data_IF_282989782423
#
_entry.id   IF_282989782423
#
_cell.length_a   1.000
_cell.length_b   1.000
_cell.length_c   1.000
_cell.angle_alpha   90.00
_cell.angle_beta   90.00
_cell.angle_gamma   90.00
#
_symmetry.space_group_name_H-M   'P 1'
#
loop_
_entity.id
_entity.type
_entity.pdbx_description
1 polymer ?
#
# COMPACT_ATOMS: atom_id res chain seq x y z
N UNK A 1 -15.04 17.45 -58.88
CA UNK A 1 -14.11 16.42 -58.65
C UNK A 1 -13.84 16.94 -57.32
N UNK A 2 -13.11 16.09 -56.30
CA UNK A 2 -12.47 16.57 -55.05
C UNK A 2 -11.21 16.09 -55.15
N UNK A 3 -9.91 16.75 -53.99
CA UNK A 3 -9.15 17.01 -54.40
C UNK A 3 -9.11 16.89 -52.31
N UNK A 4 -8.93 16.12 -51.81
CA UNK A 4 -8.27 15.27 -50.71
C UNK A 4 -8.13 16.10 -49.77
N UNK A 5 -8.64 15.89 -48.45
CA UNK A 5 -8.95 16.11 -46.92
C UNK A 5 -7.86 14.92 -46.60
N UNK A 6 -6.96 15.22 -46.19
CA UNK A 6 -5.64 14.54 -45.79
C UNK A 6 -5.73 14.79 -44.02
N UNK A 7 -6.83 14.01 -43.37
CA UNK A 7 -6.80 14.15 -42.51
C UNK A 7 -5.72 12.33 -41.86
N UNK A 8 -4.68 12.55 -41.46
CA UNK A 8 -4.03 11.79 -41.00
C UNK A 8 -4.37 11.31 -39.49
N UNK A 9 -5.22 10.66 -39.13
CA UNK A 9 -5.67 10.17 -38.10
C UNK A 9 -4.24 9.22 -37.93
N UNK A 10 -3.86 9.02 -36.96
CA UNK A 10 -3.15 7.96 -36.02
C UNK A 10 -3.53 6.86 -36.15
N UNK A 11 -3.35 6.00 -37.03
CA UNK A 11 -3.95 3.99 -37.00
C UNK A 11 -2.92 3.69 -35.89
N UNK A 12 -3.90 3.89 -34.62
CA UNK A 12 -3.01 2.96 -33.71
C UNK A 12 -3.28 1.28 -34.08
N UNK A 13 -1.64 1.03 -35.05
CA UNK A 13 -2.05 -0.10 -34.97
C UNK A 13 -2.20 -1.96 -34.18
N UNK A 14 -3.46 -2.12 -34.43
CA UNK A 14 -3.83 -3.23 -33.58
C UNK A 14 -3.09 -4.36 -34.27
N UNK A 15 -2.31 -4.56 -32.80
CA UNK A 15 -1.69 -5.92 -33.00
C UNK A 15 -2.33 -7.39 -32.86
N UNK A 16 -2.57 -8.33 -33.52
CA UNK A 16 -3.19 -9.35 -33.87
C UNK A 16 -2.47 -10.42 -33.75
N UNK A 17 -3.17 -11.56 -32.60
CA UNK A 17 -2.91 -12.39 -32.37
C UNK A 17 -2.82 -14.31 -32.82
N UNK A 18 -1.69 -14.60 -33.51
CA UNK A 18 -2.42 -16.02 -33.93
C UNK A 18 -3.34 -16.94 -32.71
N UNK A 19 -3.57 -17.56 -33.35
CA UNK A 19 -4.39 -18.73 -32.73
C UNK A 19 -3.55 -19.41 -31.58
N UNK A 20 -2.47 -19.99 -32.04
CA UNK A 20 -1.41 -20.67 -30.89
C UNK A 20 -1.05 -19.97 -30.00
N UNK A 21 -0.67 -18.47 -30.03
CA UNK A 21 -0.33 -17.69 -29.20
C UNK A 21 -1.19 -17.63 -28.36
N UNK A 22 -2.50 -17.47 -28.60
CA UNK A 22 -3.91 -16.97 -28.14
C UNK A 22 -4.05 -18.33 -26.90
N UNK A 23 -4.09 -19.74 -27.51
CA UNK A 23 -4.01 -20.89 -26.71
C UNK A 23 -2.35 -20.59 -25.72
N UNK A 24 -1.87 -20.91 -25.82
CA UNK A 24 -0.41 -20.38 -25.19
C UNK A 24 -0.59 -19.58 -23.81
N UNK A 25 -1.50 -18.63 -24.39
CA UNK A 25 -2.12 -17.33 -23.49
C UNK A 25 -2.69 -17.75 -22.02
N UNK A 26 -3.93 -18.48 -22.81
CA UNK A 26 -4.80 -19.17 -21.72
C UNK A 26 -4.42 -20.25 -20.78
N UNK A 27 -3.14 -20.90 -21.08
CA UNK A 27 -2.29 -21.54 -19.88
C UNK A 27 -2.05 -20.90 -18.68
N UNK A 28 -1.56 -19.58 -18.73
CA UNK A 28 -1.28 -18.89 -17.63
C UNK A 28 -2.65 -18.44 -17.18
N UNK A 29 -2.86 -18.61 -15.51
CA UNK A 29 -3.23 -18.42 -14.66
C UNK A 29 -4.40 -17.17 -14.75
N UNK A 30 -5.67 -17.35 -14.38
CA UNK A 30 -6.66 -16.22 -14.81
C UNK A 30 -6.24 -14.91 -15.04
N UNK A 31 -6.02 -14.74 -13.85
CA UNK A 31 -5.57 -13.54 -13.14
C UNK A 31 -4.46 -12.93 -13.22
N UNK A 32 -3.18 -13.31 -14.35
CA UNK A 32 -2.10 -13.16 -14.91
C UNK A 32 -2.52 -13.06 -16.89
N UNK A 33 -3.64 -13.75 -17.12
CA UNK A 33 -4.23 -13.59 -18.42
C UNK A 33 -3.90 -12.09 -19.07
N UNK A 34 -5.01 -10.79 -18.85
CA UNK A 34 -4.95 -9.74 -18.89
C UNK A 34 -3.80 -9.32 -18.77
N UNK A 35 -2.91 -9.11 -18.36
CA UNK A 35 -1.38 -8.64 -17.80
C UNK A 35 -0.88 -9.01 -19.05
N UNK A 36 -0.70 -10.28 -18.96
CA UNK A 36 0.58 -11.21 -20.15
C UNK A 36 -0.27 -10.61 -21.14
N UNK A 37 -1.22 -10.64 -21.53
CA UNK A 37 -1.43 -9.92 -23.00
C UNK A 37 -1.39 -8.67 -23.31
N UNK A 38 -1.49 -8.17 -22.37
CA UNK A 38 -1.51 -6.17 -22.51
C UNK A 38 0.01 -5.88 -22.60
N UNK A 39 0.89 -6.70 -21.72
CA UNK A 39 2.92 -6.70 -21.87
C UNK A 39 2.97 -7.52 -23.07
N UNK A 40 2.63 -8.49 -23.69
CA UNK A 40 3.11 -8.51 -24.73
C UNK A 40 2.19 -7.88 -26.26
N UNK A 41 1.18 -6.94 -26.12
CA UNK A 41 1.08 -6.32 -27.00
C UNK A 41 1.84 -4.93 -26.75
N UNK A 42 2.06 -4.31 -25.77
CA UNK A 42 2.78 -3.03 -25.48
C UNK A 42 4.16 -3.71 -26.07
N UNK A 43 4.82 -4.43 -25.85
CA UNK A 43 6.31 -5.13 -26.05
C UNK A 43 6.36 -5.07 -27.74
N UNK A 44 5.22 -5.90 -28.27
CA UNK A 44 4.81 -6.16 -29.76
C UNK A 44 4.65 -4.69 -30.40
N UNK A 45 4.33 -3.35 -29.94
CA UNK A 45 4.56 -2.07 -30.44
C UNK A 45 5.44 -1.56 -30.19
N UNK A 46 6.33 -1.62 -29.76
CA UNK A 46 7.95 -1.39 -28.93
C UNK A 46 8.89 -1.67 -30.11
N UNK A 47 8.17 -3.02 -30.25
CA UNK A 47 9.49 -3.56 -31.30
C UNK A 47 9.19 -3.57 -32.92
N UNK A 48 8.02 -2.92 -32.87
CA UNK A 48 7.31 -2.99 -34.32
C UNK A 48 6.18 -4.35 -35.05
N UNK A 49 6.29 -5.16 -34.04
CA UNK A 49 5.56 -6.59 -34.36
C UNK A 49 4.03 -6.06 -34.32
N UNK A 50 3.37 -6.76 -35.38
CA UNK A 50 2.14 -6.43 -35.97
C UNK A 50 1.03 -7.68 -35.70
N UNK A 51 2.33 -9.29 -35.59
CA UNK A 51 1.11 -10.00 -34.83
C UNK A 51 2.14 -10.96 -33.89
N UNK A 52 1.60 -11.04 -32.93
CA UNK A 52 2.21 -11.84 -32.02
C UNK A 52 1.84 -13.43 -31.71
N UNK A 53 3.08 -13.91 -32.54
CA UNK A 53 3.25 -15.37 -32.72
C UNK A 53 3.84 -16.28 -31.34
N UNK A 54 3.19 -17.76 -31.42
CA UNK A 54 3.33 -18.26 -30.65
C UNK A 54 5.24 -18.47 -30.04
N UNK A 55 5.85 -17.84 -30.93
CA UNK A 55 7.21 -17.61 -30.85
C UNK A 55 7.74 -16.56 -30.66
N UNK A 56 7.43 -15.58 -30.72
CA UNK A 56 7.54 -13.95 -30.09
C UNK A 56 7.08 -14.12 -28.60
N UNK A 57 5.71 -14.84 -28.50
CA UNK A 57 5.27 -15.13 -27.30
C UNK A 57 6.72 -16.04 -25.90
N UNK A 58 6.95 -16.61 -26.90
CA UNK A 58 7.86 -17.50 -26.18
C UNK A 58 9.63 -16.59 -25.83
N UNK A 59 9.74 -15.71 -27.40
CA UNK A 59 10.99 -15.20 -26.75
C UNK A 59 10.49 -14.02 -25.95
N UNK A 60 9.56 -13.36 -25.85
CA UNK A 60 8.78 -12.51 -24.54
C UNK A 60 9.05 -12.96 -23.46
N UNK A 61 8.72 -14.07 -23.47
CA UNK A 61 8.89 -15.11 -22.16
C UNK A 61 10.36 -15.07 -21.77
N UNK A 62 11.03 -15.54 -22.40
CA UNK A 62 12.32 -16.16 -22.33
C UNK A 62 13.35 -14.94 -21.73
N UNK A 63 12.94 -13.56 -22.75
CA UNK A 63 13.67 -12.60 -22.49
C UNK A 63 13.05 -11.49 -20.94
N UNK A 64 12.04 -12.02 -20.56
CA UNK A 64 11.40 -11.42 -19.37
C UNK A 64 12.13 -11.94 -18.15
N UNK A 65 11.82 -13.75 -18.17
CA UNK A 65 12.02 -14.63 -17.63
C UNK A 65 13.54 -15.00 -17.77
N UNK A 66 14.69 -14.56 -18.52
CA UNK A 66 16.08 -14.86 -18.44
C UNK A 66 16.56 -13.76 -17.57
N UNK A 67 16.17 -12.86 -17.16
CA UNK A 67 17.21 -12.11 -15.79
C UNK A 67 16.52 -12.90 -14.24
N UNK A 68 16.19 -14.36 -14.38
CA UNK A 68 15.78 -15.28 -13.29
C UNK A 68 16.60 -16.21 -12.82
N UNK A 69 18.17 -15.63 -13.06
CA UNK A 69 18.70 -16.53 -12.86
C UNK A 69 19.24 -18.12 -13.23
N UNK A 70 18.59 -18.43 -14.39
CA UNK A 70 19.03 -19.45 -15.11
C UNK A 70 17.94 -20.11 -15.48
N UNK A 71 18.22 -21.88 -15.92
CA UNK A 71 17.18 -22.74 -16.19
C UNK A 71 16.66 -23.17 -14.69
N UNK A 72 17.80 -23.44 -13.74
CA UNK A 72 16.97 -23.40 -12.12
C UNK A 72 15.71 -22.57 -12.08
N UNK A 73 16.07 -21.17 -12.09
CA UNK A 73 15.17 -20.50 -11.38
C UNK A 73 13.63 -20.20 -12.42
N UNK A 74 13.80 -20.46 -13.94
CA UNK A 74 13.18 -20.59 -14.74
C UNK A 74 11.99 -22.33 -14.27
N UNK A 75 12.55 -22.78 -13.53
CA UNK A 75 11.72 -23.97 -13.15
C UNK A 75 10.61 -23.59 -12.24
N UNK A 76 11.27 -23.23 -10.97
CA UNK A 76 11.05 -22.75 -9.43
C UNK A 76 9.72 -21.71 -10.14
N UNK A 77 10.04 -20.69 -10.91
CA UNK A 77 9.41 -19.87 -11.30
C UNK A 77 7.91 -20.73 -11.79
N UNK A 78 8.06 -21.49 -13.01
CA UNK A 78 6.99 -21.76 -13.65
C UNK A 78 6.11 -22.52 -12.56
N UNK A 79 6.65 -23.18 -11.22
CA UNK A 79 6.32 -24.05 -10.51
C UNK A 79 5.15 -23.16 -9.34
N UNK A 80 5.37 -22.06 -9.10
CA UNK A 80 5.15 -20.94 -8.36
C UNK A 80 3.75 -20.05 -9.38
N UNK A 81 4.02 -19.96 -10.63
CA UNK A 81 3.13 -19.45 -11.73
C UNK A 81 1.80 -20.28 -11.94
N UNK A 82 1.73 -21.93 -11.53
CA UNK A 82 0.96 -22.84 -11.38
C UNK A 82 0.11 -22.78 -10.62
N UNK A 83 0.88 -22.54 -9.70
CA UNK A 83 0.45 -22.07 -8.19
C UNK A 83 -0.64 -20.78 -7.72
N UNK A 84 -0.53 -19.65 -9.02
CA UNK A 84 -1.34 -18.50 -9.16
C UNK A 84 0.00 -17.84 -7.88
N UNK A 85 0.62 -17.71 -7.94
CA UNK A 85 1.94 -16.79 -7.35
C UNK A 85 2.70 -16.37 -8.54
N UNK A 86 3.16 -14.97 -7.94
CA UNK A 86 3.85 -14.03 -8.65
C UNK A 86 5.91 -14.81 -8.15
N UNK A 87 6.76 -15.16 -9.58
CA UNK A 87 7.90 -15.73 -8.81
C UNK A 87 8.47 -14.66 -8.46
N UNK A 88 9.78 -14.99 -7.25
CA UNK A 88 10.52 -13.82 -7.14
C UNK A 88 11.98 -14.06 -7.33
N UNK A 89 12.88 -13.52 -8.00
CA UNK A 89 14.02 -13.62 -7.70
C UNK A 89 15.09 -14.11 -6.87
N UNK A 90 15.72 -14.71 -6.36
CA UNK A 90 16.82 -14.88 -5.59
C UNK A 90 17.52 -14.09 -5.06
N UNK A 91 17.79 -12.48 -5.89
CA UNK A 91 18.49 -11.85 -4.79
C UNK A 91 17.31 -10.80 -4.63
N UNK A 92 15.73 -10.70 -4.91
CA UNK A 92 14.44 -10.09 -3.81
C UNK A 92 14.31 -10.91 -2.99
N UNK A 93 14.20 -12.13 -2.83
CA UNK A 93 13.80 -13.24 -2.00
C UNK A 93 15.15 -12.62 -0.70
N UNK A 94 16.34 -12.87 -1.18
CA UNK A 94 17.79 -12.54 -0.11
C UNK A 94 17.37 -10.85 0.67
N UNK A 95 16.86 -9.84 -0.11
CA UNK A 95 16.54 -8.91 0.19
C UNK A 95 15.08 -8.69 1.18
N UNK A 96 14.35 -9.84 1.40
CA UNK A 96 12.92 -10.18 2.04
C UNK A 96 13.72 -10.90 3.18
N UNK A 97 14.86 -11.12 3.42
CA UNK A 97 14.94 -12.43 4.37
C UNK A 97 16.05 -10.97 5.48
N UNK A 98 16.23 -9.82 4.67
CA UNK A 98 16.73 -9.08 5.74
C UNK A 98 15.49 -8.19 7.01
N UNK A 99 14.57 -8.48 6.03
CA UNK A 99 13.13 -7.39 6.65
C UNK A 99 13.11 -9.37 8.11
N UNK A 100 12.57 -8.39 9.04
CA UNK A 100 11.86 -8.98 10.44
C UNK A 100 10.98 -10.17 9.93
N UNK A 101 10.82 -11.51 10.23
CA UNK A 101 10.01 -12.72 9.63
C UNK A 101 8.53 -12.27 9.70
N UNK A 102 8.43 -11.50 10.64
CA UNK A 102 6.64 -11.32 10.78
C UNK A 102 6.08 -10.33 10.46
N UNK A 103 7.01 -9.71 9.35
CA UNK A 103 6.40 -8.97 8.14
C UNK A 103 6.60 -9.02 7.13
N UNK A 104 7.66 -10.50 6.82
CA UNK A 104 7.88 -10.84 5.34
C UNK A 104 6.61 -11.44 4.52
N UNK A 105 6.05 -11.81 5.15
CA UNK A 105 4.38 -12.48 4.23
C UNK A 105 3.41 -11.55 3.84
N UNK A 106 3.61 -9.89 4.52
CA UNK A 106 2.68 -8.89 4.34
C UNK A 106 3.43 -7.48 3.26
N UNK A 107 4.98 -7.91 3.39
CA UNK A 107 6.10 -7.15 2.26
C UNK A 107 5.52 -7.80 0.78
N UNK A 108 5.78 -9.28 1.21
CA UNK A 108 5.93 -10.19 0.29
C UNK A 108 4.24 -9.84 -0.64
N UNK A 109 3.01 -9.84 -0.01
CA UNK A 109 2.07 -9.55 -0.42
C UNK A 109 2.02 -8.55 -0.96
N UNK A 110 2.55 -7.02 -0.47
CA UNK A 110 3.02 -5.73 -1.27
C UNK A 110 3.44 -6.00 -2.55
N UNK A 111 4.26 -6.47 -2.19
CA UNK A 111 5.53 -6.50 -3.77
C UNK A 111 4.40 -6.96 -4.49
N UNK A 112 3.97 -8.46 -4.26
CA UNK A 112 3.32 -8.91 -5.52
C UNK A 112 1.96 -8.26 -6.07
N UNK A 113 1.18 -7.48 -4.99
CA UNK A 113 0.29 -6.97 -5.23
C UNK A 113 0.87 -5.06 -6.67
N UNK A 114 1.74 -4.94 -5.83
CA UNK A 114 2.73 -3.76 -6.56
C UNK A 114 3.34 -4.49 -8.07
N UNK A 115 3.62 -5.83 -8.40
CA UNK A 115 3.81 -6.25 -9.65
C UNK A 115 2.77 -6.46 -10.39
N UNK A 116 1.10 -6.95 -9.71
CA UNK A 116 0.42 -7.04 -10.47
C UNK A 116 -0.28 -5.97 -11.27
N UNK A 117 0.17 -4.39 -10.13
CA UNK A 117 -0.86 -3.50 -10.67
C UNK A 117 -0.05 -2.84 -11.39
N UNK A 118 1.30 -3.07 -11.72
CA UNK A 118 1.99 -2.30 -12.74
C UNK A 118 2.85 -3.49 -13.81
N UNK A 119 2.35 -4.61 -13.95
CA UNK A 119 2.57 -5.50 -14.87
C UNK A 119 3.83 -6.23 -14.84
N UNK A 120 4.06 -6.33 -14.20
CA UNK A 120 5.85 -6.98 -13.75
C UNK A 120 5.13 -8.34 -13.57
N UNK A 121 5.68 -9.64 -14.33
CA UNK A 121 6.02 -11.11 -14.03
C UNK A 121 6.64 -11.23 -12.96
N UNK A 122 7.02 -10.91 -12.61
CA UNK A 122 7.88 -11.29 -11.44
C UNK A 122 8.47 -10.22 -10.32
N UNK A 123 8.88 -10.26 -8.81
CA UNK A 123 9.34 -9.71 -8.02
C UNK A 123 11.02 -9.72 -8.16
N UNK A 124 11.25 -8.47 -8.54
CA UNK A 124 12.93 -8.63 -8.58
C UNK A 124 13.19 -7.58 -7.74
N UNK A 125 14.79 -7.43 -7.63
CA UNK A 125 15.70 -6.69 -7.06
C UNK A 125 14.77 -4.84 -6.99
N UNK A 126 14.38 -4.59 -8.38
CA UNK A 126 14.30 -3.26 -8.56
C UNK A 126 12.44 -3.08 -8.78
N UNK A 127 12.07 -3.99 -8.53
CA UNK A 127 10.54 -3.80 -8.20
C UNK A 127 10.69 -3.64 -6.41
N UNK A 128 11.19 -4.20 -6.20
CA UNK A 128 11.19 -4.20 -4.50
C UNK A 128 11.99 -3.18 -3.83
N UNK A 129 12.88 -2.25 -4.34
CA UNK A 129 13.34 -1.38 -3.86
C UNK A 129 11.96 -0.32 -4.41
N UNK A 130 10.96 -0.48 -5.19
CA UNK A 130 10.13 0.62 -5.08
C UNK A 130 8.94 0.27 -4.17
N UNK A 131 8.83 -1.04 -3.71
CA UNK A 131 8.15 -1.42 -2.68
C UNK A 131 8.97 -0.62 -1.29
N UNK A 132 9.86 -1.08 -0.97
CA UNK A 132 10.40 -0.48 -0.01
C UNK A 132 10.05 1.20 0.00
N UNK A 133 10.22 1.84 -1.16
CA UNK A 133 9.97 3.40 -1.11
C UNK A 133 8.58 3.68 -1.22
N UNK A 134 7.78 2.81 -0.77
CA UNK A 134 5.92 3.33 -0.86
C UNK A 134 6.25 3.74 0.90
N UNK A 135 7.52 3.36 1.67
CA UNK A 135 7.38 3.72 3.28
C UNK A 135 8.44 5.01 3.32
N UNK A 136 8.74 5.68 1.87
CA UNK A 136 9.87 6.89 1.98
C UNK A 136 8.82 7.90 1.50
N UNK A 137 7.49 7.97 1.06
CA UNK A 137 7.01 8.86 0.58
C UNK A 137 6.56 10.05 1.90
N UNK A 138 7.72 11.03 1.99
CA UNK A 138 7.75 12.10 2.91
C UNK A 138 6.26 12.63 2.60
N UNK A 139 5.48 13.02 3.53
CA UNK A 139 4.28 14.20 3.66
C UNK A 139 5.68 15.07 3.65
N UNK A 140 5.92 15.92 2.67
CA UNK A 140 6.83 17.08 2.36
C UNK A 140 5.46 18.31 2.96
N UNK A 141 5.87 17.96 4.21
CA UNK A 141 5.77 19.34 4.97
C UNK A 141 6.61 20.53 4.87
N UNK A 142 5.55 21.79 3.88
CA UNK A 142 6.29 22.52 3.59
C UNK A 142 7.36 23.45 4.95
N UNK A 143 8.52 24.40 4.53
CA UNK A 143 8.13 25.20 5.82
C UNK A 143 7.53 25.70 6.88
N UNK A 144 7.47 25.11 8.38
CA UNK A 144 6.42 25.65 9.36
C UNK A 144 6.13 27.42 8.55
N UNK A 145 4.70 27.01 8.70
CA UNK A 145 3.98 28.62 8.16
C UNK A 145 3.47 29.31 9.66
N UNK A 146 3.58 30.56 9.08
CA UNK A 146 3.72 31.98 10.44
C UNK A 146 2.15 31.94 10.76
N UNK A 147 2.01 31.75 12.07
CA UNK A 147 0.51 32.16 12.55
C UNK A 147 0.17 32.70 13.28
N UNK A 148 -0.91 33.94 12.58
CA UNK A 148 -1.24 34.71 13.93
C UNK A 148 -1.95 34.51 15.18
N UNK A 149 -1.45 35.34 16.26
CA UNK A 149 -2.60 35.08 17.63
C UNK A 149 -3.63 34.32 17.93
N UNK A 150 -4.44 35.27 16.67
CA UNK A 150 -5.88 34.70 16.52
C UNK A 150 -6.21 33.47 16.09
N UNK A 151 -5.34 32.98 15.13
CA UNK A 151 -5.19 31.61 14.75
C UNK A 151 -4.96 30.87 16.38
N UNK A 152 -3.52 30.88 16.67
CA UNK A 152 -3.21 30.16 17.91
C UNK A 152 -4.02 30.33 18.98
N UNK A 153 -4.67 31.04 19.26
CA UNK A 153 -6.26 30.77 20.32
C UNK A 153 -6.75 30.21 19.61
N UNK A 154 -7.38 29.85 18.40
CA UNK A 154 -8.46 28.59 17.90
C UNK A 154 -7.96 27.61 18.26
N UNK A 155 -6.31 27.60 17.94
CA UNK A 155 -5.78 26.04 17.57
C UNK A 155 -5.84 25.78 19.47
N UNK A 156 -5.63 26.55 20.42
CA UNK A 156 -5.65 26.26 21.94
C UNK A 156 -7.16 25.79 22.55
N UNK A 157 -7.83 26.88 22.06
CA UNK A 157 -9.26 26.46 22.43
C UNK A 157 -9.98 24.88 21.70
N UNK A 158 -9.04 24.70 20.89
CA UNK A 158 -9.77 23.58 19.54
C UNK A 158 -8.94 22.11 20.50
N UNK A 159 -8.07 22.64 20.90
CA UNK A 159 -7.15 21.65 21.85
C UNK A 159 -7.63 21.09 23.80
N UNK A 160 -8.31 22.08 24.15
CA UNK A 160 -8.39 22.77 25.68
C UNK A 160 -8.95 21.22 26.26
N UNK A 161 -9.41 20.24 25.53
CA UNK A 161 -10.10 18.90 25.82
C UNK A 161 -9.17 17.90 25.87
N UNK A 162 -8.18 18.55 25.33
CA UNK A 162 -7.32 17.27 24.94
C UNK A 162 -6.12 16.95 25.95
N UNK A 163 -5.99 15.41 26.73
CA UNK A 163 -5.28 15.13 27.99
C UNK A 163 -3.90 15.74 28.02
N UNK A 164 -3.09 16.42 28.47
CA UNK A 164 -1.67 16.65 29.02
C UNK A 164 -0.30 16.17 28.49
N UNK A 165 -0.87 14.63 28.25
CA UNK A 165 -0.31 13.82 27.58
C UNK A 165 0.00 13.47 26.19
N UNK A 166 -0.47 13.75 25.62
CA UNK A 166 -0.87 14.04 24.41
C UNK A 166 -1.14 15.63 23.64
N UNK A 167 -1.18 16.29 24.85
CA UNK A 167 -1.12 17.95 24.07
C UNK A 167 -0.22 18.13 23.20
N UNK A 168 0.80 18.43 23.35
CA UNK A 168 2.07 18.74 21.84
C UNK A 168 1.66 17.54 20.97
N UNK A 169 1.51 16.53 20.77
CA UNK A 169 1.28 15.78 20.01
C UNK A 169 -0.25 15.95 19.18
N UNK A 170 -1.00 16.09 19.87
CA UNK A 170 -2.15 16.87 18.92
C UNK A 170 -1.77 18.50 18.07
N UNK A 171 -1.45 18.84 18.94
CA UNK A 171 -1.23 20.39 18.48
C UNK A 171 -0.16 20.18 17.53
N UNK A 172 0.80 19.54 17.44
CA UNK A 172 1.92 19.28 16.21
C UNK A 172 1.05 18.63 15.13
N UNK A 173 0.07 17.46 15.67
CA UNK A 173 -0.51 16.85 14.38
C UNK A 173 -1.63 18.06 13.96
N UNK A 174 -2.33 19.01 14.71
CA UNK A 174 -3.33 20.05 13.84
C UNK A 174 -2.79 20.65 13.21
N UNK A 175 -1.51 21.18 14.02
CA UNK A 175 -0.50 22.50 13.24
C UNK A 175 -0.28 21.76 11.84
N UNK A 176 0.45 20.61 11.57
CA UNK A 176 1.16 19.78 10.63
C UNK A 176 -0.03 19.91 9.40
N UNK A 177 -1.37 19.29 9.60
CA UNK A 177 -2.58 19.16 8.97
C UNK A 177 -3.23 20.35 8.26
N UNK A 178 -2.88 21.86 9.22
CA UNK A 178 -3.66 22.83 8.86
C UNK A 178 -2.95 23.45 8.31
N UNK A 179 -1.44 23.38 8.13
CA UNK A 179 -0.63 23.92 7.35
C UNK A 179 -0.12 23.49 6.05
N UNK A 180 -0.79 21.92 5.74
CA UNK A 180 -1.40 21.25 4.65
C UNK A 180 -1.68 21.72 4.20
N UNK A 181 -2.79 21.54 4.47
CA UNK A 181 -4.26 22.30 4.06
C UNK A 181 -4.26 23.78 3.57
N UNK A 182 -3.47 24.29 4.19
CA UNK A 182 -3.71 25.73 4.03
C UNK A 182 -2.37 25.75 2.53
N UNK A 183 -1.48 25.40 2.59
CA UNK A 183 -0.65 25.04 1.32
C UNK A 183 -1.02 24.78 0.11
N UNK A 184 -2.38 23.91 0.41
CA UNK A 184 -3.07 23.12 -0.85
C UNK A 184 -3.92 24.15 -1.53
N UNK A 185 -4.22 24.71 -0.70
CA UNK A 185 -5.60 26.52 -0.98
C UNK A 185 -4.65 27.40 -1.39
N UNK A 186 -3.68 27.71 -1.05
CA UNK A 186 -2.87 28.91 -1.24
C UNK A 186 -2.52 29.82 -0.51
N UNK A 187 -2.75 29.58 0.64
CA UNK A 187 -2.41 29.86 1.46
C UNK A 187 -1.36 30.44 2.27
N UNK A 188 -0.25 31.85 2.67
CA UNK A 188 1.43 32.14 2.57
C UNK A 188 1.24 32.11 4.27
N UNK A 189 -0.14 32.33 4.81
CA UNK A 189 -0.02 31.97 6.36
C UNK A 189 -1.39 31.74 6.93
N UNK A 190 -1.14 31.21 8.77
CA UNK A 190 -2.13 30.36 9.10
C UNK A 190 -2.92 32.27 9.34
N UNK A 191 -3.46 32.73 9.55
CA UNK A 191 -4.81 33.70 10.00
C UNK A 191 -6.37 32.95 10.19
N UNK A 192 -6.64 33.82 10.94
CA UNK A 192 -8.29 33.33 11.11
C UNK A 192 -9.17 33.06 9.97
N UNK A 193 -8.80 33.56 8.79
CA UNK A 193 -9.41 33.55 7.49
C UNK A 193 -8.88 32.28 6.97
N UNK A 194 -7.80 32.16 6.70
CA UNK A 194 -7.33 30.50 6.72
C UNK A 194 -7.95 29.65 7.52
N UNK A 195 -8.15 30.00 8.58
CA UNK A 195 -8.53 28.68 9.81
C UNK A 195 -10.33 28.68 9.26
N UNK A 196 -10.71 29.37 8.64
CA UNK A 196 -12.49 29.59 8.71
C UNK A 196 -12.38 28.33 7.27
N UNK A 197 -11.38 28.62 6.25
CA UNK A 197 -11.26 27.92 5.24
C UNK A 197 -10.54 26.53 5.53
N UNK A 198 -9.99 26.09 6.35
CA UNK A 198 -9.26 24.90 6.54
C UNK A 198 -9.93 24.07 7.61
N UNK A 199 -10.87 24.76 8.43
CA UNK A 199 -11.53 24.17 9.69
C UNK A 199 -12.97 24.12 9.26
N UNK A 200 -13.86 25.08 9.12
CA UNK A 200 -14.57 25.54 8.99
C UNK A 200 -15.39 25.10 8.20
N UNK A 201 -15.13 25.50 6.93
CA UNK A 201 -15.58 25.30 5.58
C UNK A 201 -16.18 24.22 4.98
N UNK A 202 -17.28 22.98 4.74
CA UNK A 202 -17.24 22.04 3.94
C UNK A 202 -16.49 21.12 3.14
N UNK A 203 -15.94 20.37 3.47
CA UNK A 203 -14.67 19.08 2.88
C UNK A 203 -15.20 18.96 1.71
N UNK A 204 -15.18 18.28 0.36
CA UNK A 204 -15.28 17.62 -0.09
C UNK A 204 -15.70 16.64 0.20
N UNK A 205 -16.73 16.16 -0.52
CA UNK A 205 -17.74 14.88 -0.32
C UNK A 205 -16.90 13.73 -1.24
N UNK A 206 -16.25 12.43 -0.70
CA UNK A 206 -15.38 11.58 -1.07
C UNK A 206 -16.60 10.90 -1.31
N UNK A 207 -17.22 10.43 -2.78
CA UNK A 207 -17.76 9.23 -2.60
C UNK A 207 -17.07 7.59 -2.64
N UNK A 208 -17.80 6.55 -2.67
CA UNK A 208 -17.01 5.12 -1.91
C UNK A 208 -17.69 4.29 -2.88
N UNK A 209 -17.13 3.40 -3.74
CA UNK A 209 -17.36 2.45 -4.67
C UNK A 209 -18.20 1.24 -3.69
N UNK A 210 -19.38 0.59 -3.93
CA UNK A 210 -19.78 -0.67 -3.40
C UNK A 210 -19.21 -1.67 -2.60
N UNK A 211 -17.98 -1.81 -3.59
CA UNK A 211 -16.58 -2.69 -2.90
C UNK A 211 -15.95 -1.93 -1.86
N UNK A 212 -15.60 -0.92 -2.36
CA UNK A 212 -14.58 -0.48 -1.48
C UNK A 212 -15.27 -0.35 0.31
N UNK A 213 -16.81 0.14 -0.05
CA UNK A 213 -17.51 0.08 1.26
C UNK A 213 -17.60 -1.00 1.94
N UNK A 214 -17.85 -2.17 1.37
CA UNK A 214 -18.28 -3.37 1.69
C UNK A 214 -16.69 -4.33 2.40
N UNK A 215 -15.45 -3.93 1.75
CA UNK A 215 -14.10 -3.86 2.10
C UNK A 215 -13.77 -3.28 3.14
N UNK A 216 -14.07 -1.65 3.80
CA UNK A 216 -14.30 -1.14 5.03
C UNK A 216 -14.83 -1.65 6.44
N UNK A 217 -16.17 -2.36 5.49
CA UNK A 217 -16.87 -2.78 6.74
C UNK A 217 -16.12 -4.60 7.29
N UNK A 218 -15.38 -4.73 6.57
CA UNK A 218 -14.80 -6.23 6.84
C UNK A 218 -13.35 -5.87 8.00
N UNK A 219 -13.25 -4.52 8.32
CA UNK A 219 -12.85 -4.16 9.43
C UNK A 219 -12.93 -3.81 11.01
N UNK A 220 -12.48 -4.24 12.05
CA UNK A 220 -13.31 -3.90 13.42
C UNK A 220 -13.81 -2.41 13.64
N UNK A 221 -14.44 -2.63 14.32
CA UNK A 221 -15.44 -1.45 14.94
C UNK A 221 -14.22 -0.64 15.30
N UNK A 222 -13.58 -0.65 16.19
CA UNK A 222 -12.36 0.18 16.65
C UNK A 222 -11.66 0.88 16.19
N UNK A 223 -11.15 0.46 14.83
CA UNK A 223 -10.32 1.19 13.62
C UNK A 223 -11.10 1.55 12.68
N UNK A 224 -12.19 1.00 12.35
CA UNK A 224 -12.64 1.08 11.06
C UNK A 224 -13.36 2.78 10.79
N UNK A 225 -13.55 3.60 12.09
CA UNK A 225 -14.17 4.94 11.70
C UNK A 225 -12.43 5.62 11.49
N UNK A 226 -11.43 5.16 11.70
CA UNK A 226 -10.09 5.63 11.82
C UNK A 226 -9.51 5.22 10.01
N UNK A 227 -9.52 3.69 9.74
CA UNK A 227 -9.42 3.92 8.42
C UNK A 227 -10.00 4.74 7.59
N UNK A 228 -11.97 5.01 7.61
CA UNK A 228 -12.39 5.88 6.98
C UNK A 228 -11.55 7.25 6.64
N UNK A 229 -11.60 7.93 7.97
CA UNK A 229 -11.13 9.05 7.84
C UNK A 229 -9.90 9.57 7.13
N UNK A 230 -8.51 8.54 7.44
CA UNK A 230 -7.57 8.38 6.96
C UNK A 230 -7.68 8.14 4.95
N UNK A 231 -8.56 7.44 4.93
CA UNK A 231 -8.41 6.96 3.43
C UNK A 231 -9.25 8.22 2.69
N UNK A 232 -10.33 8.58 2.99
CA UNK A 232 -11.08 10.07 2.67
C UNK A 232 -10.08 11.15 2.74
N UNK A 233 -9.10 11.46 3.86
CA UNK A 233 -7.79 12.35 3.39
C UNK A 233 -7.06 12.40 2.10
N UNK A 234 -6.59 10.96 2.12
CA UNK A 234 -5.61 10.87 0.96
C UNK A 234 -6.42 10.63 0.01
N UNK A 235 -7.46 10.22 -0.37
CA UNK A 235 -8.19 11.03 -1.40
C UNK A 235 -8.43 12.00 -1.70
N UNK A 236 -8.86 13.07 -0.90
CA UNK A 236 -8.71 14.82 -1.27
C UNK A 236 -7.44 15.09 -1.61
N UNK A 237 -6.05 14.83 -0.96
CA UNK A 237 -5.09 14.64 -0.91
C UNK A 237 -4.69 14.54 -2.44
N UNK A 238 -5.10 13.58 -2.96
CA UNK A 238 -4.66 12.88 -4.74
C UNK A 238 -5.90 13.55 -5.27
N UNK A 239 -6.71 14.27 -5.42
CA UNK A 239 -7.75 15.03 -6.02
C UNK A 239 -9.09 14.13 -6.35
N UNK A 240 -8.95 12.60 -5.86
CA UNK A 240 -10.02 11.90 -5.84
C UNK A 240 -11.32 12.19 -5.44
N UNK A 241 -12.28 11.76 -6.73
CA UNK A 241 -14.09 12.16 -6.16
C UNK A 241 -14.08 10.51 -5.61
N UNK A 242 -14.01 10.03 -5.59
CA UNK A 242 -14.54 8.00 -5.43
C UNK A 242 -13.34 7.23 -4.74
N UNK A 243 -13.73 7.05 -4.03
CA UNK A 243 -12.43 5.82 -3.53
C UNK A 243 -13.19 4.55 -3.97
N UNK A 244 -12.46 3.74 -4.84
CA UNK A 244 -12.57 2.11 -5.08
C UNK A 244 -11.76 1.23 -4.24
N UNK A 245 -12.23 0.01 -4.13
CA UNK A 245 -11.00 -1.43 -4.16
C UNK A 245 -9.79 -1.12 -4.51
N UNK A 246 -8.73 -0.57 -5.60
CA UNK A 246 -7.58 -0.46 -5.88
C UNK A 246 -7.24 0.65 -5.25
N UNK A 247 -7.87 1.63 -4.76
CA UNK A 247 -7.63 2.62 -3.78
C UNK A 247 -7.03 2.20 -2.14
N UNK A 248 -7.90 1.47 -2.19
CA UNK A 248 -7.57 1.29 -0.62
C UNK A 248 -6.75 0.48 -0.43
N UNK A 249 -5.95 -0.57 -1.66
CA UNK A 249 -4.84 -1.40 -1.52
C UNK A 249 -3.83 -1.21 -1.45
N UNK A 250 -3.65 0.55 -2.51
CA UNK A 250 -2.68 1.59 -2.52
C UNK A 250 -2.33 1.91 -1.17
N UNK A 251 -3.85 2.38 -0.58
CA UNK A 251 -3.69 3.24 0.78
C UNK A 251 -2.82 1.91 1.86
N UNK A 252 -3.88 1.35 2.06
CA UNK A 252 -2.98 0.11 2.85
C UNK A 252 -1.40 -0.30 2.44
N UNK A 253 -1.04 -0.43 1.00
CA UNK A 253 0.25 -0.84 1.02
C UNK A 253 1.15 0.10 0.94
N UNK A 254 0.95 1.48 1.19
CA UNK A 254 2.09 2.57 2.00
C UNK A 254 1.76 2.85 3.28
N UNK A 255 0.66 2.73 3.59
CA UNK A 255 0.91 2.75 5.36
C UNK A 255 1.09 1.84 5.94
N UNK A 256 1.48 0.64 5.73
CA UNK A 256 2.30 -1.04 6.28
C UNK A 256 3.58 -0.29 5.38
N UNK A 257 4.04 0.18 4.87
CA UNK A 257 5.81 0.00 4.58
C UNK A 257 6.03 1.12 5.37
N UNK A 258 4.81 2.26 5.80
CA UNK A 258 5.47 3.56 6.49
C UNK A 258 5.47 2.83 7.75
N UNK A 259 4.73 1.88 8.10
CA UNK A 259 4.87 1.02 9.65
C UNK A 259 5.74 -0.05 10.03
N UNK A 260 6.64 -0.23 8.38
CA UNK A 260 7.47 -1.36 8.53
C UNK A 260 8.98 -0.53 8.87
N UNK A 261 9.10 0.39 7.92
CA UNK A 261 10.26 1.96 8.12
C UNK A 261 10.11 1.77 9.31
N UNK A 262 9.28 2.64 10.71
CA UNK A 262 9.45 2.85 12.06
C UNK A 262 9.57 1.74 12.83
N UNK A 263 8.64 0.56 12.24
CA UNK A 263 9.41 -1.12 13.64
C UNK A 263 10.65 -1.42 13.00
N UNK A 264 11.26 -1.15 11.73
CA UNK A 264 13.21 -1.45 11.55
C UNK A 264 13.92 -0.77 12.33
N UNK A 265 13.43 0.78 12.13
CA UNK A 265 13.94 1.95 13.54
C UNK A 265 14.14 1.60 14.94
N UNK A 266 13.23 1.02 15.21
CA UNK A 266 13.12 0.61 16.79
C UNK A 266 14.22 -0.98 17.14
N UNK A 267 14.37 -1.18 15.94
CA UNK A 267 14.99 -2.64 16.09
C UNK A 267 14.37 -3.74 16.24
N UNK A 268 13.12 -3.97 16.56
CA UNK A 268 12.24 -5.06 16.67
C UNK A 268 12.38 -6.05 15.72
N UNK A 269 12.62 -7.28 15.90
CA UNK A 269 13.23 -8.05 15.54
C UNK A 269 11.81 -9.36 15.38
N UNK A 270 10.61 -9.43 16.06
CA UNK A 270 9.61 -9.96 16.07
C UNK A 270 8.26 -9.19 16.91
N UNK A 271 7.08 -9.60 16.29
CA UNK A 271 6.03 -8.65 17.04
C UNK A 271 5.47 -9.81 18.12
N UNK A 272 5.71 -9.62 19.57
CA UNK A 272 5.41 -9.91 20.47
C UNK A 272 4.52 -9.04 21.19
N UNK A 273 3.45 -9.31 21.99
CA UNK A 273 2.63 -8.41 22.75
C UNK A 273 3.83 -7.60 23.90
N UNK A 274 4.72 -8.77 24.58
CA UNK A 274 6.15 -7.95 25.10
C UNK A 274 6.57 -6.92 24.25
N UNK A 275 6.64 -6.47 22.90
CA UNK A 275 7.04 -5.98 22.21
C UNK A 275 6.31 -4.57 22.45
N UNK A 276 4.85 -4.45 22.52
CA UNK A 276 3.89 -3.64 22.85
C UNK A 276 4.06 -2.90 24.25
N UNK A 277 4.28 -3.98 25.50
CA UNK A 277 4.62 -3.37 26.47
C UNK A 277 5.49 -2.74 26.60
N UNK A 278 6.74 -3.33 25.79
CA UNK A 278 8.02 -2.49 25.73
C UNK A 278 7.56 -0.84 25.21
N UNK A 279 7.24 -0.92 23.98
CA UNK A 279 6.45 0.03 23.35
C UNK A 279 5.37 1.09 24.25
N UNK A 280 4.67 0.78 24.72
CA UNK A 280 4.07 1.47 26.01
C UNK A 280 4.80 1.96 27.05
N UNK A 281 5.73 1.59 27.91
CA UNK A 281 7.37 2.09 28.65
C UNK A 281 8.45 3.28 27.88
N UNK A 282 8.69 2.40 26.88
CA UNK A 282 9.40 4.04 25.83
C UNK A 282 9.06 4.75 25.61
N UNK A 283 7.96 4.55 25.22
CA UNK A 283 7.08 5.46 24.21
C UNK A 283 6.71 6.73 25.37
N UNK A 284 7.32 7.21 25.80
CA UNK A 284 6.42 8.47 26.44
C UNK A 284 4.96 8.59 26.39
N UNK A 285 4.41 9.44 24.96
CA UNK A 285 3.12 9.40 24.69
C UNK A 285 2.27 8.41 24.92
N UNK A 286 2.05 7.56 24.99
CA UNK A 286 1.47 6.27 25.63
C UNK A 286 1.21 5.66 26.87
N UNK A 287 2.21 6.41 27.84
CA UNK A 287 1.86 6.44 29.14
C UNK A 287 0.84 7.27 29.72
N UNK A 288 0.19 6.71 30.80
CA UNK A 288 -1.07 7.51 31.28
C UNK A 288 -2.63 7.72 30.05
N UNK A 289 -2.60 6.67 28.82
CA UNK A 289 -3.76 7.05 27.91
C UNK A 289 -4.59 6.13 27.99
N UNK A 290 -5.34 6.55 29.07
CA UNK A 290 -6.83 5.35 28.83
C UNK A 290 -7.18 5.15 27.70
N UNK A 291 -7.48 5.74 26.79
CA UNK A 291 -8.18 5.38 25.15
C UNK A 291 -7.27 4.42 24.54
N UNK A 292 -5.85 4.83 24.78
CA UNK A 292 -4.83 3.47 24.30
C UNK A 292 -4.77 2.63 24.78
N UNK A 293 -5.02 2.26 26.20
CA UNK A 293 -5.17 1.52 26.79
C UNK A 293 -6.15 0.61 26.61
N UNK A 294 -7.36 1.23 26.61
CA UNK A 294 -8.69 0.42 25.89
C UNK A 294 -8.67 0.01 24.52
N UNK A 295 -8.18 0.82 23.95
CA UNK A 295 -8.39 -0.13 22.90
C UNK A 295 -7.02 -0.87 22.03
N UNK A 296 -5.94 -1.39 22.72
CA UNK A 296 -4.93 -2.21 23.24
C UNK A 296 -5.66 -2.97 24.09
N UNK A 297 -6.95 -3.43 24.79
CA UNK A 297 -7.64 -4.74 25.21
C UNK A 297 -7.89 -5.23 24.06
N UNK A 298 -9.08 -4.02 23.18
CA UNK A 298 -9.60 -4.38 22.18
C UNK A 298 -8.80 -5.14 21.32
N UNK A 299 -7.70 -4.93 20.99
CA UNK A 299 -7.09 -5.79 20.12
C UNK A 299 -6.65 -6.80 20.49
N UNK A 300 -6.24 -7.21 22.11
CA UNK A 300 -5.86 -7.86 22.39
C UNK A 300 -7.13 -9.07 22.88
N UNK A 301 -8.12 -8.61 22.47
CA UNK A 301 -9.14 -9.64 23.12
C UNK A 301 -10.04 -9.75 21.11
N UNK A 302 -9.82 -9.15 20.44
CA UNK A 302 -9.80 -9.13 18.76
C UNK A 302 -9.19 -10.63 18.38
N UNK A 303 -7.58 -10.42 19.23
CA UNK A 303 -6.43 -11.71 18.77
C UNK A 303 -6.65 -12.69 18.84
N UNK A 304 -7.23 -12.69 20.09
CA UNK A 304 -7.81 -14.01 20.34
C UNK A 304 -9.04 -15.27 19.90
N UNK A 305 -9.78 -13.86 19.98
CA UNK A 305 -11.10 -14.62 18.86
C UNK A 305 -11.00 -14.71 17.59
N UNK A 306 -10.21 -14.04 16.66
CA UNK A 306 -10.25 -13.81 15.34
C UNK A 306 -10.45 -15.35 14.82
N UNK A 307 -11.71 -15.81 13.95
CA UNK A 307 -11.41 -16.96 13.13
C UNK A 307 -10.28 -16.93 11.58
N UNK A 308 -10.35 -18.12 11.50
CA UNK A 308 -9.17 -18.38 10.23
C UNK A 308 -9.69 -17.62 8.81
N UNK A 309 -9.44 -15.93 8.99
CA UNK A 309 -9.09 -15.14 7.40
C UNK A 309 -7.72 -14.93 7.23
N UNK A 310 -7.30 -14.99 6.75
CA UNK A 310 -6.61 -14.75 5.33
C UNK A 310 -5.43 -13.71 5.28
N UNK A 311 -5.09 -12.94 6.56
CA UNK A 311 -4.00 -12.21 6.36
C UNK A 311 -3.49 -12.21 7.62
N UNK A 312 -2.19 -12.89 7.49
CA UNK A 312 -0.62 -12.79 8.13
C UNK A 312 -0.57 -13.86 9.03
N UNK A 313 -0.16 -15.16 8.84
CA UNK A 313 0.34 -15.89 10.44
C UNK A 313 -0.63 -17.71 10.55
N UNK A 314 -1.31 -18.18 9.65
CA UNK A 314 -1.28 -19.41 10.09
C UNK A 314 -0.57 -20.14 10.67
N UNK A 315 0.62 -20.38 10.40
CA UNK A 315 1.48 -21.19 11.24
C UNK A 315 2.24 -20.56 12.03
N UNK A 316 2.79 -19.12 11.59
CA UNK A 316 3.05 -18.35 13.19
C UNK A 316 2.61 -17.94 14.34
N UNK A 317 1.26 -18.04 13.91
CA UNK A 317 0.12 -17.92 15.41
C UNK A 317 -0.44 -19.46 15.93
N UNK A 318 -0.13 -20.40 15.39
CA UNK A 318 -0.31 -21.76 15.54
C UNK A 318 1.28 -22.48 16.35
N UNK A 319 2.26 -21.83 16.17
CA UNK A 319 3.85 -21.98 16.50
C UNK A 319 3.72 -21.39 18.00
N UNK A 320 2.94 -19.74 17.83
CA UNK A 320 3.28 -19.41 18.99
C UNK A 320 2.31 -19.97 20.21
N UNK A 321 0.91 -19.95 19.46
CA UNK A 321 0.11 -20.89 20.89
C UNK A 321 0.69 -22.11 21.34
N UNK A 322 1.23 -23.37 20.52
CA UNK A 322 2.20 -24.45 20.95
C UNK A 322 3.17 -24.10 22.02
N UNK A 323 3.96 -22.96 21.68
CA UNK A 323 5.52 -22.47 22.55
C UNK A 323 5.04 -22.09 23.77
N UNK A 324 3.60 -21.20 23.94
CA UNK A 324 2.97 -20.28 24.81
C UNK A 324 2.00 -22.04 26.09
N UNK A 325 1.69 -22.69 25.19
CA UNK A 325 1.80 -24.05 26.10
C UNK A 325 2.84 -25.09 26.66
N UNK A 326 3.77 -24.51 25.79
CA UNK A 326 5.21 -25.75 26.47
C UNK A 326 5.35 -26.49 25.84
N UNK A 327 4.37 -26.42 24.42
CA UNK A 327 4.30 -27.74 23.82
C UNK A 327 5.19 -27.68 22.75
N UNK A 328 6.44 -27.34 22.53
CA UNK A 328 8.02 -27.56 21.52
C UNK A 328 8.17 -26.01 21.47
N UNK A 329 9.91 -26.00 21.01
CA UNK A 329 10.38 -24.99 20.53
C UNK A 329 10.03 -24.71 19.30
N UNK A 330 10.38 -23.06 18.98
CA UNK A 330 10.35 -21.98 17.96
C UNK A 330 9.85 -22.55 16.68
#
# INVERSE_FOLDING_TARGET
>A
MGIFDSKEGSAVSEVIWSDEALKRMQRAPVFLRGMVKRLAEKKARELGYREITAEILDQFKNQMMGRMGGEAGLTAAAGQIEKGRIPWTAAAQERLETVPEFMRPMIKQIAEELALERGHLEVNVELFEKVEALGEVQEQGGPPMEWSEGAMARLQEKIKTTPPIAMDFVTDMLRRDTEELAREKGFARIDEAALVQVWDAPQERILWSDDAWKRLLTSPDFVRSGIRKAAERRARKMGLKEIDSEHLTKFRNEAMMKAVKRIRSFGYRELTFDAFEDALEKVKRLQGNEQAEKRLAEIREYMKKKPEVGVLGEELMDRFRKYLQGEGTL
#
